data_IF_423919700970
#
_entry.id   IF_423919700970
#
_cell.length_a   1.000
_cell.length_b   1.000
_cell.length_c   1.000
_cell.angle_alpha   90.00
_cell.angle_beta   90.00
_cell.angle_gamma   90.00
#
_symmetry.space_group_name_H-M   'P 1'
#
loop_
_entity.id
_entity.type
_entity.pdbx_description
1 polymer ?
#
# COMPACT_ATOMS: atom_id res chain seq x y z
N UNK A 1 5.26 27.15 -60.67
CA UNK A 1 5.84 26.20 -59.63
C UNK A 1 6.49 26.35 -58.69
N UNK A 2 6.20 25.97 -57.66
CA UNK A 2 7.33 25.80 -56.45
C UNK A 2 7.79 25.22 -57.23
N UNK A 3 9.24 24.70 -57.00
CA UNK A 3 10.48 23.64 -56.85
C UNK A 3 9.65 22.80 -55.84
N UNK A 4 9.92 21.58 -56.08
CA UNK A 4 9.79 20.46 -55.54
C UNK A 4 11.13 19.96 -54.76
N UNK A 5 10.44 20.28 -53.66
CA UNK A 5 11.60 19.96 -52.20
C UNK A 5 12.53 18.95 -52.49
N UNK A 6 13.88 18.31 -52.84
CA UNK A 6 14.52 17.30 -53.04
C UNK A 6 14.12 15.93 -52.16
N UNK A 7 13.98 14.89 -52.60
CA UNK A 7 13.69 13.52 -51.44
C UNK A 7 15.00 13.43 -50.35
N UNK A 8 15.98 13.92 -50.33
CA UNK A 8 16.83 14.15 -49.27
C UNK A 8 16.29 14.71 -48.19
N UNK A 9 15.59 16.27 -48.47
CA UNK A 9 15.10 16.93 -47.60
C UNK A 9 13.85 16.43 -46.95
N UNK A 10 12.98 15.31 -47.49
CA UNK A 10 11.75 15.01 -47.26
C UNK A 10 11.89 13.35 -46.36
N UNK A 11 13.27 13.10 -46.92
CA UNK A 11 13.53 11.81 -45.92
C UNK A 11 14.12 12.34 -44.82
N UNK A 12 15.25 13.32 -44.34
CA UNK A 12 15.77 14.10 -43.54
C UNK A 12 14.41 14.56 -42.13
N UNK A 13 13.15 15.07 -42.82
CA UNK A 13 12.48 15.52 -41.83
C UNK A 13 11.55 14.23 -41.78
N UNK A 14 11.27 12.99 -42.32
CA UNK A 14 10.82 12.31 -42.10
C UNK A 14 11.36 11.52 -40.87
N UNK A 15 12.60 11.25 -40.85
CA UNK A 15 13.66 10.48 -40.07
C UNK A 15 13.56 11.53 -38.44
N UNK A 16 13.76 12.95 -38.55
CA UNK A 16 13.51 13.74 -37.59
C UNK A 16 11.69 13.20 -36.65
N UNK A 17 11.12 13.43 -37.46
CA UNK A 17 10.04 13.20 -36.82
C UNK A 17 9.55 11.60 -36.17
N UNK A 18 10.27 10.29 -37.11
CA UNK A 18 10.34 9.56 -36.59
C UNK A 18 11.11 9.33 -35.02
N UNK A 19 12.25 9.76 -35.07
CA UNK A 19 12.63 10.17 -33.81
C UNK A 19 12.17 11.19 -32.78
N UNK A 20 11.74 11.96 -33.15
CA UNK A 20 11.30 12.83 -31.84
C UNK A 20 9.66 11.77 -31.27
N UNK A 21 9.07 11.55 -32.17
CA UNK A 21 7.43 10.17 -31.86
C UNK A 21 8.29 8.83 -30.98
N UNK A 22 9.77 8.96 -31.36
CA UNK A 22 10.10 7.55 -30.73
C UNK A 22 10.52 7.47 -29.19
N UNK A 23 11.22 8.88 -29.20
CA UNK A 23 11.16 9.82 -28.14
C UNK A 23 10.53 9.82 -27.60
N UNK A 24 9.22 10.75 -27.58
CA UNK A 24 7.89 11.00 -26.68
C UNK A 24 7.57 9.59 -26.06
N UNK A 25 7.10 8.65 -26.78
CA UNK A 25 6.61 7.04 -26.80
C UNK A 25 7.76 6.43 -26.24
N UNK A 26 8.70 6.38 -25.55
CA UNK A 26 9.75 5.45 -24.81
C UNK A 26 10.53 6.17 -23.90
N UNK A 27 10.16 7.96 -24.05
CA UNK A 27 11.26 8.23 -23.18
C UNK A 27 9.93 9.78 -21.84
N UNK A 28 9.27 10.21 -23.10
CA UNK A 28 8.57 11.72 -22.40
C UNK A 28 7.24 10.93 -21.52
N UNK A 29 6.80 9.74 -22.30
CA UNK A 29 5.36 9.25 -21.66
C UNK A 29 5.65 8.20 -20.28
N UNK A 30 6.47 7.36 -20.28
CA UNK A 30 7.01 6.46 -19.54
C UNK A 30 8.06 7.65 -18.12
N UNK A 31 8.61 8.89 -18.20
CA UNK A 31 8.47 9.45 -17.52
C UNK A 31 7.64 10.26 -17.16
N UNK A 32 6.68 10.71 -17.51
CA UNK A 32 5.46 11.15 -16.78
C UNK A 32 4.56 10.19 -16.51
N UNK A 33 4.64 8.86 -16.29
CA UNK A 33 3.91 8.17 -15.60
C UNK A 33 4.42 7.57 -14.76
N UNK A 34 6.24 7.69 -14.51
CA UNK A 34 6.68 6.91 -13.31
C UNK A 34 6.41 8.15 -12.00
N UNK A 35 6.06 8.96 -12.53
CA UNK A 35 5.73 11.14 -11.45
C UNK A 35 4.28 9.82 -11.12
N UNK A 36 3.73 9.36 -12.01
CA UNK A 36 2.05 9.17 -11.33
C UNK A 36 2.04 7.84 -10.45
N UNK A 37 2.93 7.17 -10.56
CA UNK A 37 3.01 6.16 -9.68
C UNK A 37 3.89 5.66 -8.44
N UNK A 38 4.55 6.93 -8.54
CA UNK A 38 5.67 7.59 -7.10
C UNK A 38 4.92 8.78 -6.16
N UNK A 39 3.86 9.01 -7.27
CA UNK A 39 2.99 10.35 -6.52
C UNK A 39 2.40 9.71 -5.21
N UNK A 40 3.27 10.30 -4.31
CA UNK A 40 2.14 10.08 -2.84
C UNK A 40 0.97 11.53 -2.74
N UNK A 41 0.55 11.68 -1.67
CA UNK A 41 -0.75 12.49 -0.91
C UNK A 41 -0.20 13.38 0.00
N UNK A 42 1.12 14.13 0.27
CA UNK A 42 1.06 14.86 0.92
C UNK A 42 -0.58 15.89 1.69
N UNK A 43 -0.37 16.22 2.97
CA UNK A 43 -1.30 16.98 3.29
C UNK A 43 -0.92 17.84 4.43
N UNK A 44 -1.36 19.03 4.89
CA UNK A 44 -1.08 19.90 5.93
C UNK A 44 -1.58 19.22 7.31
N UNK A 45 -0.91 19.10 8.21
CA UNK A 45 -0.91 18.87 9.08
C UNK A 45 -2.08 19.05 10.43
N UNK A 46 -2.39 18.24 10.62
CA UNK A 46 -3.56 18.70 11.76
C UNK A 46 -3.71 17.92 13.17
N UNK A 47 -4.26 18.61 13.73
CA UNK A 47 -4.34 18.10 15.41
C UNK A 47 -5.23 16.29 15.85
N UNK A 48 -4.58 16.27 16.25
CA UNK A 48 -4.94 14.76 16.54
C UNK A 48 -6.44 15.28 17.28
N UNK A 49 -7.30 13.87 17.22
CA UNK A 49 -8.44 13.84 17.97
C UNK A 49 -8.42 13.39 19.34
N UNK A 50 -9.54 13.99 20.22
CA UNK A 50 -9.69 13.64 21.88
C UNK A 50 -8.97 12.54 21.69
N UNK A 51 -8.12 11.89 22.78
CA UNK A 51 -7.44 10.55 23.32
C UNK A 51 -6.39 10.64 22.58
N UNK A 52 -6.09 10.85 21.36
CA UNK A 52 -4.87 11.03 20.72
C UNK A 52 -3.59 11.83 20.70
N UNK A 53 -2.38 11.04 20.80
CA UNK A 53 -1.17 12.17 21.00
C UNK A 53 -0.88 11.63 19.98
N UNK A 54 -0.30 13.36 19.16
CA UNK A 54 0.42 13.82 17.87
C UNK A 54 1.97 12.87 18.23
N UNK A 55 2.78 12.11 17.44
CA UNK A 55 4.21 11.93 17.45
C UNK A 55 4.50 11.15 16.36
N UNK A 56 5.81 11.10 15.94
CA UNK A 56 6.37 10.62 15.13
C UNK A 56 7.80 9.57 15.00
N UNK A 57 7.56 8.71 14.03
CA UNK A 57 8.74 7.66 13.81
C UNK A 57 9.78 8.16 13.13
N UNK A 58 11.10 7.45 13.08
CA UNK A 58 11.87 8.06 12.11
C UNK A 58 12.29 6.42 11.64
N UNK A 59 11.94 6.50 10.19
CA UNK A 59 12.09 5.32 9.04
C UNK A 59 12.72 5.88 8.14
N UNK A 60 14.21 5.02 7.63
CA UNK A 60 15.12 5.56 6.54
C UNK A 60 15.76 6.66 6.56
N UNK A 61 15.83 7.57 7.68
CA UNK A 61 15.96 9.08 7.82
C UNK A 61 14.85 10.02 6.99
N UNK A 62 13.43 9.27 7.37
CA UNK A 62 12.22 10.49 6.96
C UNK A 62 11.07 10.20 8.30
N UNK A 63 11.48 11.70 9.07
CA UNK A 63 10.27 11.38 10.41
C UNK A 63 8.45 11.40 9.48
N UNK A 64 8.31 10.37 10.24
CA UNK A 64 6.70 9.71 9.91
C UNK A 64 5.91 10.28 10.79
N UNK A 65 4.46 10.67 10.68
CA UNK A 65 3.81 11.09 11.46
C UNK A 65 2.81 10.14 12.16
N UNK A 66 2.54 9.54 12.87
CA UNK A 66 1.77 9.45 13.77
C UNK A 66 1.36 10.00 15.16
N UNK A 67 -0.47 8.77 15.08
CA UNK A 67 -1.02 9.65 16.30
C UNK A 67 -1.48 7.80 17.08
N UNK A 68 -0.96 7.94 18.30
CA UNK A 68 -1.03 6.92 18.87
C UNK A 68 -2.11 7.59 20.23
N UNK A 69 -3.36 6.46 20.09
CA UNK A 69 -3.96 6.10 21.56
C UNK A 69 -3.92 5.43 22.46
N UNK A 70 -3.46 5.04 23.89
CA UNK A 70 -3.06 4.10 24.93
C UNK A 70 -3.98 3.56 24.95
N UNK A 71 -3.78 1.92 25.49
CA UNK A 71 -4.73 0.75 25.95
C UNK A 71 -4.07 0.35 27.09
N UNK A 72 -4.46 -0.85 27.31
CA UNK A 72 -4.11 -1.78 28.10
C UNK A 72 -2.50 -2.41 27.32
N UNK A 73 -1.51 -2.71 28.01
CA UNK A 73 -0.14 -3.36 27.63
C UNK A 73 -0.84 -5.14 28.15
N UNK A 74 -1.94 -5.32 28.35
CA UNK A 74 -1.86 -6.75 28.16
C UNK A 74 -2.63 -6.83 26.64
N UNK A 75 -3.39 -6.22 26.23
CA UNK A 75 -3.85 -6.34 24.85
C UNK A 75 -2.38 -6.00 24.11
N UNK A 76 -2.66 -7.45 22.90
CA UNK A 76 -1.81 -6.45 21.74
C UNK A 76 -2.14 -5.24 21.05
N UNK A 77 -0.76 -4.58 20.98
CA UNK A 77 -1.01 -3.11 20.38
C UNK A 77 -1.52 -3.42 18.48
N UNK A 78 -2.61 -2.73 18.40
CA UNK A 78 -2.84 -2.44 16.91
C UNK A 78 -2.42 -1.44 16.03
N UNK A 79 -1.70 -1.68 14.98
CA UNK A 79 -1.30 -0.62 13.97
C UNK A 79 -1.58 -0.70 12.36
N UNK A 80 -2.49 0.74 12.65
CA UNK A 80 -3.09 0.61 11.67
C UNK A 80 -2.91 1.72 10.27
N UNK A 81 -2.65 1.00 9.00
CA UNK A 81 -1.76 1.63 7.91
C UNK A 81 -2.63 1.81 7.01
N UNK A 82 -2.85 3.03 6.05
CA UNK A 82 -3.53 3.76 5.08
C UNK A 82 -3.39 3.25 3.38
N UNK A 83 -4.13 3.05 2.92
CA UNK A 83 -3.79 3.00 1.30
C UNK A 83 -3.40 4.04 0.53
N UNK A 84 -3.18 4.19 -0.81
CA UNK A 84 -2.75 5.40 -1.87
C UNK A 84 -3.67 6.11 -1.43
N UNK A 85 -3.15 7.56 -1.58
CA UNK A 85 -3.73 8.92 -1.53
C UNK A 85 -4.70 9.49 -0.42
N UNK A 86 -4.44 8.38 0.43
CA UNK A 86 -4.90 8.18 1.78
C UNK A 86 -4.37 8.69 2.90
N UNK A 87 -4.60 9.07 3.96
CA UNK A 87 -3.95 9.55 5.74
C UNK A 87 -4.29 8.69 6.81
N UNK A 88 -3.59 8.93 7.88
CA UNK A 88 -3.81 8.55 9.07
C UNK A 88 -5.48 8.93 9.47
N UNK A 89 -5.61 10.32 9.61
CA UNK A 89 -7.04 10.95 9.72
C UNK A 89 -8.25 10.04 9.25
N UNK A 90 -8.28 9.68 8.02
CA UNK A 90 -9.40 8.63 7.44
C UNK A 90 -9.44 7.48 8.02
N UNK A 91 -8.98 6.82 8.91
CA UNK A 91 -8.88 5.73 10.21
C UNK A 91 -9.50 5.90 11.53
N UNK A 92 -9.55 7.26 12.33
CA UNK A 92 -9.53 7.39 13.08
C UNK A 92 -10.86 6.01 13.84
N UNK A 93 -11.79 6.27 13.08
CA UNK A 93 -13.15 5.88 13.68
C UNK A 93 -13.14 4.19 13.78
N UNK A 94 -11.58 3.39 12.79
CA UNK A 94 -11.75 2.22 12.90
C UNK A 94 -10.35 1.77 14.40
N UNK A 95 -9.60 2.91 14.37
CA UNK A 95 -9.07 2.91 15.49
C UNK A 95 -9.48 2.81 16.87
N UNK A 96 -10.71 3.78 16.93
CA UNK A 96 -11.75 3.73 17.98
C UNK A 96 -12.43 2.61 18.34
N UNK A 97 -12.53 1.66 17.55
CA UNK A 97 -13.18 0.46 18.12
C UNK A 97 -12.18 -0.64 18.38
N UNK A 98 -10.61 -0.13 18.47
CA UNK A 98 -10.20 -1.17 18.81
C UNK A 98 -9.24 -0.87 20.42
N UNK A 99 -9.36 0.99 20.25
CA UNK A 99 -8.91 1.61 21.39
C UNK A 99 -10.86 1.46 22.61
N UNK A 100 -11.47 0.94 22.38
CA UNK A 100 -12.83 0.40 22.93
C UNK A 100 -12.73 -0.81 23.94
N UNK A 101 -11.74 -1.66 22.77
CA UNK A 101 -11.93 -3.08 23.37
C UNK A 101 -10.13 -2.94 24.38
N UNK A 102 -9.70 -1.66 24.84
CA UNK A 102 -8.72 -1.57 25.37
C UNK A 102 -7.29 -1.61 24.94
N UNK A 103 -7.45 -1.71 23.45
CA UNK A 103 -5.74 -1.92 22.59
C UNK A 103 -4.89 -0.54 22.82
N UNK A 104 -3.52 -0.30 22.56
CA UNK A 104 -2.76 0.46 22.24
C UNK A 104 -3.29 0.65 20.78
N UNK A 105 -3.06 2.02 19.87
CA UNK A 105 -3.73 1.67 18.57
C UNK A 105 -2.69 2.90 17.98
N UNK A 106 -1.56 2.58 17.60
CA UNK A 106 -0.93 3.47 16.44
C UNK A 106 -1.25 3.96 14.63
N UNK A 107 -2.02 5.03 14.77
CA UNK A 107 -2.24 4.86 12.89
C UNK A 107 -1.03 6.10 12.57
N UNK A 108 -0.72 5.55 11.25
CA UNK A 108 1.04 5.59 10.51
C UNK A 108 0.51 6.45 9.28
N UNK A 109 0.69 8.18 9.43
CA UNK A 109 0.82 8.25 7.94
C UNK A 109 2.34 7.64 7.00
N UNK A 110 2.27 6.89 5.84
CA UNK A 110 2.78 6.09 5.30
C UNK A 110 4.22 7.66 4.76
N UNK A 111 5.19 7.21 4.26
CA UNK A 111 5.95 7.92 3.45
C UNK A 111 5.08 8.93 1.88
N UNK A 112 5.74 9.82 1.94
CA UNK A 112 4.91 10.78 1.15
C UNK A 112 3.65 11.24 1.08
N UNK A 113 2.71 10.62 2.31
CA UNK A 113 1.63 10.79 2.51
C UNK A 113 1.19 11.92 3.91
N UNK A 114 0.02 12.32 3.70
CA UNK A 114 -0.49 13.09 5.13
C UNK A 114 0.21 13.89 5.44
N UNK A 115 0.82 13.76 6.76
CA UNK A 115 2.13 14.91 6.97
C UNK A 115 3.57 14.31 7.28
N UNK A 116 3.88 13.27 6.79
CA UNK A 116 4.91 12.53 6.88
C UNK A 116 5.64 13.43 5.83
N UNK A 117 7.03 13.30 6.06
CA UNK A 117 7.83 13.18 5.05
C UNK A 117 8.40 12.08 3.89
N UNK A 118 8.82 12.62 2.55
CA UNK A 118 9.27 11.81 1.72
C UNK A 118 8.83 12.60 0.25
N UNK A 119 9.23 12.37 -0.68
CA UNK A 119 9.09 12.60 -1.99
C UNK A 119 8.41 11.87 -2.78
N UNK A 120 8.59 10.06 -2.51
CA UNK A 120 8.00 9.22 -3.53
C UNK A 120 7.25 8.32 -2.62
N UNK A 121 6.11 7.53 -3.16
CA UNK A 121 5.49 6.30 -3.11
C UNK A 121 6.47 5.18 -3.55
N UNK A 122 6.32 4.17 -3.07
CA UNK A 122 6.85 2.65 -3.67
C UNK A 122 5.70 2.26 -4.08
N UNK A 123 4.38 1.92 -3.40
CA UNK A 123 3.00 0.92 -3.18
C UNK A 123 3.55 -0.69 -2.42
N UNK A 124 3.87 0.08 -0.99
CA UNK A 124 4.50 -1.17 -0.39
C UNK A 124 5.59 -1.83 -0.22
N UNK A 125 6.66 -0.93 -0.87
CA UNK A 125 8.31 -1.06 -1.71
C UNK A 125 8.84 -0.73 -0.05
N UNK A 126 9.05 0.53 -0.17
CA UNK A 126 9.98 1.32 1.06
C UNK A 126 8.66 1.75 2.38
N UNK A 127 7.41 1.09 2.34
CA UNK A 127 6.52 1.45 3.06
C UNK A 127 6.57 0.05 4.21
N UNK A 128 7.64 -0.84 3.54
CA UNK A 128 7.28 -2.00 4.47
C UNK A 128 8.38 -1.47 5.85
N UNK A 129 9.21 -0.38 5.89
CA UNK A 129 10.33 0.25 6.53
C UNK A 129 9.55 1.05 7.50
N UNK A 130 8.60 1.80 7.22
CA UNK A 130 7.45 2.62 7.79
C UNK A 130 6.79 1.83 8.43
N UNK A 131 5.99 0.97 8.46
CA UNK A 131 5.40 -0.07 9.09
C UNK A 131 6.30 -0.90 10.02
N UNK A 132 7.55 -1.05 10.23
CA UNK A 132 8.27 -1.93 10.70
C UNK A 132 9.09 -0.61 12.13
N UNK A 133 8.87 0.32 11.69
CA UNK A 133 9.61 1.81 11.96
C UNK A 133 8.43 2.05 13.29
N UNK A 134 7.17 1.90 12.63
CA UNK A 134 6.02 1.70 13.81
C UNK A 134 6.05 0.61 14.55
N UNK A 135 6.29 -0.30 14.48
CA UNK A 135 6.13 -1.36 15.21
C UNK A 135 7.31 -1.21 16.59
N UNK A 136 8.61 -0.99 16.03
CA UNK A 136 9.87 -0.64 17.30
C UNK A 136 9.07 0.15 17.79
N UNK A 137 8.99 1.65 17.57
CA UNK A 137 8.35 2.35 18.66
C UNK A 137 7.73 1.92 19.43
N UNK A 138 6.18 0.87 19.18
CA UNK A 138 5.55 0.39 19.84
C UNK A 138 6.41 -0.63 20.82
N UNK A 139 7.30 -1.45 20.52
CA UNK A 139 8.30 -1.85 21.35
C UNK A 139 9.00 -0.91 22.04
N UNK A 140 9.85 -0.09 21.80
CA UNK A 140 10.91 0.23 22.47
C UNK A 140 9.82 1.33 23.93
N UNK A 141 8.71 1.44 23.36
CA UNK A 141 7.57 2.12 24.36
C UNK A 141 6.73 0.86 26.01
N UNK A 142 7.51 0.09 25.80
CA UNK A 142 6.91 -1.30 25.67
C UNK A 142 5.82 -1.49 25.81
N UNK A 143 5.22 -0.94 24.56
CA UNK A 143 3.22 -1.63 24.43
C UNK A 143 3.39 -2.83 23.48
N UNK A 144 4.01 -3.63 23.16
CA UNK A 144 3.70 -4.50 22.34
C UNK A 144 4.26 -5.93 22.83
N UNK A 145 4.50 -5.67 24.56
CA UNK A 145 4.75 -6.79 25.41
C UNK A 145 3.70 -8.25 25.13
N UNK A 146 2.28 -7.71 24.58
CA UNK A 146 1.56 -8.69 24.34
C UNK A 146 1.12 -9.20 22.91
N UNK A 147 2.24 -8.70 22.07
CA UNK A 147 2.17 -8.60 20.99
C UNK A 147 1.85 -7.83 19.99
N UNK A 148 2.09 -7.60 18.76
CA UNK A 148 1.03 -6.66 17.79
C UNK A 148 0.03 -7.09 16.92
N UNK A 149 -0.55 -6.25 16.65
CA UNK A 149 -2.12 -6.81 15.34
C UNK A 149 -1.47 -5.73 14.09
N UNK A 150 -1.30 -6.17 12.88
CA UNK A 150 -1.19 -5.57 11.85
C UNK A 150 -2.54 -5.05 11.06
N UNK A 151 -2.94 -4.06 11.18
CA UNK A 151 -4.27 -3.93 9.99
C UNK A 151 -3.62 -2.71 8.37
N UNK A 152 -4.17 -3.28 7.69
CA UNK A 152 -3.49 -2.46 6.33
C UNK A 152 -4.72 -2.40 5.23
N UNK A 153 -4.77 -1.38 4.39
CA UNK A 153 -5.63 -1.55 3.24
C UNK A 153 -5.10 -1.10 1.87
N UNK A 154 -5.38 -1.73 1.20
CA UNK A 154 -4.62 -1.42 -0.51
C UNK A 154 -2.73 -1.79 -0.11
N UNK A 155 -2.60 0.03 -0.59
CA UNK A 155 -1.01 -0.32 -0.60
C UNK A 155 -0.57 -0.63 0.77
N UNK A 156 -1.60 0.16 1.70
CA UNK A 156 -0.98 -0.29 3.24
C UNK A 156 -0.61 -1.47 3.77
N UNK A 157 -1.80 -2.53 2.97
CA UNK A 157 -2.08 -4.12 2.91
C UNK A 157 -0.67 -4.40 2.45
N UNK A 158 -0.27 -4.48 1.61
CA UNK A 158 0.75 -4.96 0.92
C UNK A 158 1.99 -4.74 2.20
N UNK A 159 1.96 -3.26 2.71
CA UNK A 159 3.39 -2.74 3.56
C UNK A 159 3.06 -3.82 4.77
N UNK A 160 2.26 -3.96 5.53
CA UNK A 160 1.87 -4.65 6.90
C UNK A 160 2.37 -6.14 6.26
N UNK A 161 2.09 -6.80 5.05
CA UNK A 161 2.05 -8.62 4.96
C UNK A 161 3.60 -8.43 4.92
N UNK A 162 4.13 -7.22 4.13
CA UNK A 162 5.77 -7.31 3.83
C UNK A 162 6.80 -6.96 5.25
N UNK A 163 5.92 -5.96 6.09
CA UNK A 163 6.90 -6.07 7.15
C UNK A 163 6.62 -7.19 8.45
N UNK A 164 5.09 -7.58 8.68
CA UNK A 164 5.06 -9.19 9.37
C UNK A 164 6.54 -10.21 9.11
N UNK A 165 7.01 -9.97 7.82
CA UNK A 165 7.70 -11.44 7.73
C UNK A 165 9.26 -11.04 8.84
N UNK A 166 8.96 -12.39 9.04
CA UNK A 166 10.51 -11.94 10.34
C UNK A 166 9.92 -11.64 11.93
N UNK A 167 8.95 -11.19 11.81
CA UNK A 167 8.15 -10.70 13.20
C UNK A 167 7.61 -11.70 13.90
N UNK A 168 8.11 -12.07 14.71
CA UNK A 168 7.61 -13.41 16.36
C UNK A 168 6.63 -12.26 16.75
N UNK A 169 6.69 -10.97 16.95
CA UNK A 169 5.65 -10.61 17.96
C UNK A 169 4.40 -10.10 17.03
N UNK A 170 4.37 -10.55 15.70
CA UNK A 170 3.09 -10.33 15.22
C UNK A 170 2.20 -11.36 15.33
N UNK A 171 0.82 -11.36 16.20
CA UNK A 171 0.14 -11.93 16.63
C UNK A 171 -1.10 -12.27 15.51
N UNK A 172 -1.39 -11.60 14.86
CA UNK A 172 -2.71 -11.40 13.53
C UNK A 172 -2.65 -10.15 13.02
N UNK A 173 -2.55 -10.44 11.53
CA UNK A 173 -2.41 -9.36 10.52
C UNK A 173 -4.10 -9.41 9.53
N UNK A 174 -4.78 -8.58 9.21
CA UNK A 174 -5.84 -7.87 8.84
C UNK A 174 -5.31 -7.30 7.52
N UNK A 175 -6.06 -7.63 6.45
CA UNK A 175 -5.73 -7.15 4.92
C UNK A 175 -6.94 -6.62 4.24
N UNK A 176 -7.31 -5.67 3.80
CA UNK A 176 -8.10 -5.36 3.02
C UNK A 176 -7.85 -4.31 1.65
N UNK A 177 -8.67 -5.39 0.91
CA UNK A 177 -7.69 -5.51 -0.52
C UNK A 177 -6.14 -4.98 -1.25
N UNK A 178 -5.40 -6.17 -0.51
CA UNK A 178 -4.43 -6.38 -0.76
C UNK A 178 -4.19 -6.58 -2.50
N UNK A 179 -3.09 -5.92 -2.98
CA UNK A 179 -2.85 -6.56 -4.81
C UNK A 179 -1.70 -7.94 -4.63
N UNK A 180 -1.61 -8.34 -5.58
CA UNK A 180 -0.51 -9.82 -5.43
C UNK A 180 1.26 -9.30 -5.75
N UNK A 181 1.27 -8.64 -6.60
CA UNK A 181 2.74 -7.92 -7.05
C UNK A 181 2.59 -6.33 -7.52
N UNK A 182 3.86 -5.84 -7.15
CA UNK A 182 3.73 -4.51 -8.01
C UNK A 182 3.59 -4.79 -9.47
N UNK A 183 4.58 -5.73 -10.30
CA UNK A 183 4.13 -5.55 -11.77
C UNK A 183 2.88 -5.62 -12.39
N UNK A 184 2.11 -6.97 -11.44
CA UNK A 184 0.88 -7.42 -12.32
C UNK A 184 -0.01 -6.28 -11.79
N UNK A 185 0.01 -5.17 -10.80
CA UNK A 185 -0.95 -4.09 -10.41
C UNK A 185 -0.59 -3.45 -11.15
N UNK A 186 0.29 -3.09 -11.71
CA UNK A 186 0.95 -1.65 -12.76
C UNK A 186 -0.06 -1.87 -13.70
N UNK A 187 0.20 -3.35 -14.21
CA UNK A 187 -0.35 -3.33 -15.58
C UNK A 187 -1.76 -3.93 -15.57
N UNK A 188 -2.64 -3.80 -14.14
CA UNK A 188 -3.91 -4.21 -14.20
C UNK A 188 -4.22 -2.48 -14.38
N UNK A 189 -3.79 -1.76 -13.65
CA UNK A 189 -4.03 -0.76 -13.53
C UNK A 189 -4.38 0.17 -14.92
N UNK A 190 -3.16 0.16 -15.38
CA UNK A 190 -2.47 0.69 -16.70
C UNK A 190 -3.36 -0.11 -17.51
N UNK A 191 -3.69 -1.19 -17.91
CA UNK A 191 -5.78 -1.32 -19.07
C UNK A 191 -6.72 -1.14 -18.07
N UNK A 192 -6.84 -1.20 -16.87
CA UNK A 192 -8.14 -0.69 -15.89
C UNK A 192 -8.62 0.93 -16.81
N UNK A 193 -7.27 1.71 -16.35
CA UNK A 193 -7.69 3.41 -16.37
C UNK A 193 -7.59 3.49 -18.21
N UNK A 194 -6.47 3.24 -18.83
CA UNK A 194 -5.63 3.77 -20.20
C UNK A 194 -5.97 2.60 -21.14
N UNK A 195 -6.42 1.17 -20.93
CA UNK A 195 -6.50 0.28 -22.06
C UNK A 195 -5.67 -0.21 -22.36
N UNK A 196 -4.44 0.20 -22.00
CA UNK A 196 -2.92 0.20 -22.39
C UNK A 196 -2.93 -1.56 -22.26
N UNK A 197 -2.76 -2.14 -23.63
CA UNK A 197 -2.12 -3.85 -23.13
C UNK A 197 -0.55 -3.82 -22.93
N UNK A 198 -0.45 -4.96 -22.62
CA UNK A 198 0.59 -5.73 -21.83
C UNK A 198 1.86 -5.53 -22.31
N UNK A 199 1.70 -6.02 -24.24
CA UNK A 199 2.99 -6.03 -24.96
C UNK A 199 3.40 -4.42 -25.26
N UNK A 200 3.02 -3.27 -24.57
CA UNK A 200 3.06 -1.90 -25.17
C UNK A 200 4.31 -1.86 -23.98
N UNK A 201 5.45 -1.18 -24.90
CA UNK A 201 6.70 -0.87 -23.78
C UNK A 201 6.47 0.05 -23.16
N UNK A 202 5.54 1.00 -22.59
CA UNK A 202 5.28 1.81 -21.77
C UNK A 202 5.59 1.19 -20.65
N UNK A 203 4.82 0.58 -20.67
CA UNK A 203 4.57 0.20 -19.15
C UNK A 203 6.08 -0.21 -18.55
N UNK A 204 6.80 -1.55 -18.89
CA UNK A 204 7.87 -1.91 -18.28
C UNK A 204 9.13 -0.84 -18.09
N UNK A 205 9.40 0.03 -19.45
CA UNK A 205 10.31 1.25 -18.97
C UNK A 205 9.49 2.21 -18.17
N UNK A 206 8.11 2.60 -17.76
CA UNK A 206 7.73 3.33 -16.72
C UNK A 206 8.19 2.75 -15.10
N UNK A 207 7.72 1.73 -15.29
CA UNK A 207 8.61 0.88 -13.87
C UNK A 207 9.94 0.90 -13.80
N UNK A 208 10.77 0.38 -14.66
CA UNK A 208 12.13 0.80 -14.81
C UNK A 208 12.44 2.06 -14.13
N UNK A 209 11.83 3.31 -14.76
CA UNK A 209 11.95 4.68 -14.12
C UNK A 209 11.75 5.24 -13.01
N UNK A 210 10.65 4.30 -12.36
CA UNK A 210 10.01 4.08 -10.99
C UNK A 210 10.98 3.57 -10.05
N UNK A 211 11.40 2.37 -10.60
CA UNK A 211 12.97 1.97 -10.26
C UNK A 211 14.15 2.84 -9.66
N UNK A 212 14.44 3.13 -10.57
CA UNK A 212 15.67 4.17 -10.62
C UNK A 212 15.04 5.55 -9.71
N UNK A 213 14.40 5.75 -9.95
CA UNK A 213 13.96 7.34 -9.84
C UNK A 213 13.59 7.32 -7.61
N UNK A 214 13.49 5.75 -7.38
CA UNK A 214 12.77 5.58 -5.96
C UNK A 214 13.76 5.14 -5.11
N UNK A 215 14.78 4.46 -5.86
CA UNK A 215 15.51 3.22 -5.24
C UNK A 215 14.98 2.07 -4.74
N UNK A 216 14.36 1.47 -5.64
CA UNK A 216 13.49 -0.19 -5.43
C UNK A 216 13.52 -0.80 -5.86
N UNK A 217 12.67 -2.27 -6.03
CA UNK A 217 12.74 -3.16 -6.94
C UNK A 217 11.07 -3.43 -6.88
N UNK A 218 10.94 -3.51 -8.17
CA UNK A 218 9.54 -3.61 -8.14
C UNK A 218 9.05 -5.33 -7.81
N UNK A 219 10.12 -5.81 -8.52
CA UNK A 219 10.21 -7.53 -7.90
C UNK A 219 10.15 -8.22 -6.60
N UNK A 220 10.57 -7.33 -5.57
CA UNK A 220 10.49 -7.62 -4.43
C UNK A 220 9.24 -7.42 -3.50
N UNK A 221 8.55 -6.32 -4.48
CA UNK A 221 7.07 -6.00 -3.96
C UNK A 221 6.15 -6.67 -4.25
N UNK A 222 5.89 -7.93 -3.91
CA UNK A 222 5.24 -9.00 -3.31
C UNK A 222 4.55 -9.63 -2.37
N UNK A 223 3.29 -9.13 -2.44
CA UNK A 223 2.78 -9.77 -0.97
C UNK A 223 2.03 -11.32 -1.26
N UNK A 224 2.10 -11.86 -2.22
CA UNK A 224 1.86 -13.36 -2.53
C UNK A 224 3.46 -14.33 -1.80
N UNK A 225 4.83 -13.81 -2.02
CA UNK A 225 6.06 -14.32 -1.50
C UNK A 225 6.04 -13.88 0.10
N UNK A 226 5.07 -12.41 0.72
CA UNK A 226 5.24 -12.23 1.65
C UNK A 226 4.20 -13.12 2.79
N UNK A 227 2.80 -13.20 2.44
CA UNK A 227 1.83 -14.18 3.36
C UNK A 227 3.33 -15.57 3.09
N UNK A 228 3.31 -16.23 1.97
CA UNK A 228 3.91 -17.09 1.90
C UNK A 228 5.31 -17.44 3.31
N UNK A 229 5.74 -16.06 3.80
CA UNK A 229 6.84 -16.22 4.56
C UNK A 229 6.63 -15.99 6.27
N UNK A 230 5.22 -15.73 6.36
CA UNK A 230 5.29 -15.97 8.10
C UNK A 230 3.98 -16.73 8.39
N UNK A 231 3.68 -17.13 9.94
CA UNK A 231 2.87 -18.27 9.97
C UNK A 231 1.77 -17.12 11.07
N UNK A 232 2.19 -15.90 11.50
CA UNK A 232 0.15 -15.30 12.20
C UNK A 232 -0.70 -15.68 11.79
N UNK A 233 -1.58 -15.60 12.16
CA UNK A 233 -3.06 -16.18 11.43
C UNK A 233 -3.24 -14.35 10.59
N UNK A 234 -3.90 -14.92 9.42
CA UNK A 234 -4.57 -13.54 8.64
C UNK A 234 -5.96 -13.85 8.05
N UNK A 235 -6.26 -12.70 8.36
CA UNK A 235 -7.76 -11.86 7.65
C UNK A 235 -7.38 -11.19 6.46
N UNK A 236 -7.75 -12.18 5.40
CA UNK A 236 -7.86 -11.03 3.82
C UNK A 236 -9.44 -10.28 3.91
N UNK A 237 -9.31 -9.79 4.00
CA UNK A 237 -10.88 -9.27 3.07
C UNK A 237 -10.92 -8.63 1.82
N UNK A 238 -11.81 -8.92 0.90
CA UNK A 238 -12.71 -8.95 -0.48
C UNK A 238 -13.74 -8.12 -1.07
N UNK A 239 -13.23 -6.68 -1.38
CA UNK A 239 -14.41 -5.83 -1.50
C UNK A 239 -14.93 -6.64 -2.86
N UNK A 240 -16.27 -7.17 -2.82
CA UNK A 240 -16.80 -8.01 -4.09
C UNK A 240 -17.14 -7.34 -5.16
N UNK A 241 -17.68 -5.97 -5.15
CA UNK A 241 -17.78 -5.22 -6.39
C UNK A 241 -16.18 -4.09 -6.72
N UNK A 242 -15.05 -4.28 -6.18
CA UNK A 242 -13.45 -3.71 -6.56
C UNK A 242 -12.90 -4.15 -7.70
N UNK A 243 -13.18 -3.35 -8.40
CA UNK A 243 -12.37 -3.68 -10.34
C UNK A 243 -10.62 -3.28 -9.82
N UNK A 244 -10.60 -2.79 -8.70
CA UNK A 244 -8.91 -2.26 -8.45
C UNK A 244 -8.62 -3.87 -8.17
N UNK A 245 -9.07 -4.20 -7.01
CA UNK A 245 -8.35 -5.50 -6.72
C UNK A 245 -9.29 -6.73 -6.46
N UNK A 246 -9.62 -7.44 -7.83
CA UNK A 246 -10.47 -8.21 -7.75
C UNK A 246 -10.35 -9.01 -6.75
N UNK A 247 -11.40 -9.89 -6.27
CA UNK A 247 -11.31 -11.03 -5.53
C UNK A 247 -10.27 -11.76 -5.52
N UNK A 248 -10.19 -13.04 -6.72
CA UNK A 248 -9.20 -13.48 -7.24
C UNK A 248 -7.66 -12.89 -6.73
N UNK A 249 -7.76 -11.70 -7.09
CA UNK A 249 -6.04 -11.30 -6.87
C UNK A 249 -5.94 -11.32 -5.07
N UNK A 250 -7.18 -10.82 -4.07
CA UNK A 250 -6.98 -11.08 -2.53
C UNK A 250 -6.95 -12.85 -1.93
N UNK A 251 -7.78 -13.17 -3.04
CA UNK A 251 -7.61 -14.70 -2.65
C UNK A 251 -5.76 -15.43 -2.92
N UNK A 252 -5.32 -15.57 -4.00
CA UNK A 252 -4.20 -15.50 -4.21
C UNK A 252 -2.99 -14.56 -3.23
N UNK A 253 -3.46 -14.03 -2.65
CA UNK A 253 -2.61 -13.60 -1.38
C UNK A 253 -2.86 -14.61 -0.08
N UNK A 254 -4.03 -14.67 -0.17
CA UNK A 254 -4.67 -15.23 1.10
C UNK A 254 -4.44 -16.75 1.13
N UNK A 255 -4.54 -17.25 -0.41
CA UNK A 255 -3.86 -18.99 -0.30
C UNK A 255 -2.40 -19.34 -0.01
N UNK A 256 -1.84 -18.15 -0.78
CA UNK A 256 -0.44 -18.86 -0.32
C UNK A 256 -0.04 -18.62 1.24
N UNK A 257 -0.77 -18.14 1.74
CA UNK A 257 -0.24 -17.74 3.25
C UNK A 257 0.04 -19.00 4.22
N UNK A 258 1.05 -18.95 5.06
CA UNK A 258 1.91 -20.17 5.68
C UNK A 258 0.93 -20.50 6.88
N UNK A 259 0.23 -19.80 7.51
CA UNK A 259 -0.54 -20.23 8.80
C UNK A 259 -1.99 -20.06 8.48
N UNK A 260 -2.54 -20.33 9.16
CA UNK A 260 -4.16 -19.90 9.68
C UNK A 260 -4.32 -18.77 8.62
N UNK A 261 -5.50 -19.14 7.96
CA UNK A 261 -6.19 -17.69 7.27
C UNK A 261 -7.41 -17.87 6.79
N UNK A 262 -8.01 -16.71 6.81
CA UNK A 262 -9.28 -16.77 6.64
C UNK A 262 -9.73 -15.42 5.45
N UNK A 263 -10.22 -15.87 4.48
CA UNK A 263 -11.15 -15.18 3.33
C UNK A 263 -12.10 -14.61 3.45
N UNK A 264 -13.04 -13.04 3.70
CA UNK A 264 -14.01 -12.88 3.67
C UNK A 264 -14.44 -11.68 2.77
N UNK A 265 -15.54 -11.90 1.85
CA UNK A 265 -15.73 -11.03 0.42
C UNK A 265 -16.95 -9.69 0.87
N UNK A 266 -17.09 -9.52 0.93
CA UNK A 266 -17.46 -7.88 1.39
C UNK A 266 -18.77 -7.94 0.28
N UNK A 267 -19.73 -8.58 0.21
CA UNK A 267 -20.71 -8.02 -1.18
C UNK A 267 -21.04 -6.97 -1.46
N UNK A 268 -21.13 -6.56 -2.91
CA UNK A 268 -21.37 -5.32 -3.01
C UNK A 268 -19.52 -3.83 -3.29
N UNK A 269 -19.34 -4.23 -2.06
CA UNK A 269 -18.32 -3.52 -1.51
C UNK A 269 -17.11 -3.10 -2.67
N UNK A 270 -17.42 -1.26 -2.79
CA UNK A 270 -16.06 -1.20 -3.57
C UNK A 270 -15.13 -1.09 -2.73
N UNK A 271 -13.65 -0.82 -3.80
CA UNK A 271 -12.16 -0.89 -3.31
C UNK A 271 -11.93 0.22 -2.26
N UNK A 272 -12.08 -0.80 -0.37
CA UNK A 272 -12.03 -0.57 0.71
C UNK A 272 -13.34 0.11 1.19
N UNK A 273 -14.09 -0.32 0.92
CA UNK A 273 -15.21 -0.31 0.81
C UNK A 273 -15.90 -1.23 1.87
N UNK A 274 -15.15 -2.27 2.52
CA UNK A 274 -16.09 -2.81 3.37
C UNK A 274 -16.26 -2.99 4.93
N UNK A 275 -15.70 -1.66 5.45
CA UNK A 275 -16.30 -1.14 5.97
C UNK A 275 -17.19 -0.42 6.33
N UNK A 276 -18.15 -0.38 5.17
CA UNK A 276 -19.24 0.38 5.27
C UNK A 276 -20.74 -0.59 5.11
N UNK A 277 -20.10 -2.29 5.06
CA UNK A 277 -20.94 -3.92 5.59
C UNK A 277 -20.88 -3.63 6.78
N UNK A 278 -22.48 -3.91 7.43
CA UNK A 278 -23.11 -4.60 8.38
C UNK A 278 -21.98 -5.38 9.59
N UNK A 279 -21.20 -6.30 8.27
CA UNK A 279 -20.43 -7.63 9.05
C UNK A 279 -19.59 -7.56 9.50
N UNK A 280 -18.76 -6.24 8.91
CA UNK A 280 -17.34 -5.99 8.55
C UNK A 280 -16.92 -6.01 10.06
N UNK A 281 -17.36 -5.10 11.34
CA UNK A 281 -16.75 -5.90 12.43
C UNK A 281 -16.80 -6.65 13.21
N UNK A 282 -18.11 -7.44 12.99
CA UNK A 282 -18.51 -8.51 13.65
C UNK A 282 -17.25 -9.60 13.04
N UNK A 283 -16.78 -9.63 11.77
CA UNK A 283 -16.04 -10.35 10.98
C UNK A 283 -14.39 -10.32 11.71
N UNK A 284 -14.15 -8.74 11.68
CA UNK A 284 -12.67 -8.33 12.19
C UNK A 284 -12.15 -8.71 13.68
N UNK A 285 -13.73 -8.44 14.37
CA UNK A 285 -13.46 -8.68 15.68
C UNK A 285 -13.53 -10.50 15.88
N UNK A 286 -14.28 -10.94 15.79
CA UNK A 286 -14.64 -12.48 15.91
C UNK A 286 -13.18 -12.78 15.28
N UNK A 287 -12.48 -12.59 14.09
CA UNK A 287 -11.02 -13.57 14.03
C UNK A 287 -10.04 -13.26 14.75
N UNK A 288 -9.77 -11.42 15.57
CA UNK A 288 -8.93 -11.66 16.55
C UNK A 288 -8.94 -12.57 18.00
N UNK A 289 -10.32 -12.39 17.98
CA UNK A 289 -10.25 -13.04 19.30
C UNK A 289 -10.69 -14.42 18.96
N UNK A 290 -10.74 -15.17 18.41
CA UNK A 290 -10.16 -16.26 17.48
C UNK A 290 -8.90 -16.73 17.51
N UNK A 291 -7.64 -15.46 17.17
CA UNK A 291 -6.68 -15.55 17.15
C UNK A 291 -5.60 -14.84 18.46
N UNK A 292 -6.46 -14.88 19.74
CA UNK A 292 -6.48 -14.53 21.01
C UNK A 292 -5.57 -13.47 21.16
N UNK A 293 -6.41 -12.49 20.38
CA UNK A 293 -6.01 -10.85 20.16
C UNK A 293 -7.08 -9.82 21.28
#
# INVERSE_FOLDING_TARGET
MPPFAPLHVWRRRWLIRLAFYTFVVLVAVPLAFSQVLLRGAAQPPSAPPPGYVAGSVLSQGLRLRTWTRRGSDARPAVVIVHGLGDSLESYVDRADVFARRGHTVLLLDLRAHGASEGGYTTLGGHEREDVQAAMEALRGEGRAGAGLVLMGHSMGAVAVLRAAVGQPAVRAVVVEAPYDNYRANVFHHAWLLYRLPRWVPIIPITIAIAEWRAGFRADDVDAVRASASFGAPLLAIADGADMRMPEAVVRRVADAHAGPHQVWVAPGAEHVGAILHPDYWRVVLSFLDASGC
#
